data_IF_898112690268
#
_entry.id   IF_898112690268
#
_cell.length_a   1.000
_cell.length_b   1.000
_cell.length_c   1.000
_cell.angle_alpha   90.00
_cell.angle_beta   90.00
_cell.angle_gamma   90.00
#
_symmetry.space_group_name_H-M   'P 1'
#
loop_
_entity.id
_entity.type
_entity.pdbx_description
1 polymer ?
#
# COMPACT_ATOMS: atom_id res chain seq x y z
N UNK A 1 13.38 -27.12 5.31
CA UNK A 1 14.16 -26.11 5.24
C UNK A 1 14.52 -25.48 6.48
N UNK A 2 16.22 -25.41 7.05
CA UNK A 2 16.80 -24.82 8.03
C UNK A 2 16.30 -23.53 8.14
N UNK A 3 15.95 -22.70 9.17
CA UNK A 3 16.33 -21.80 10.02
C UNK A 3 16.88 -20.73 9.49
N UNK A 4 18.27 -21.53 9.59
CA UNK A 4 19.54 -20.40 9.05
C UNK A 4 19.77 -20.44 7.33
N UNK A 5 18.71 -21.14 6.46
CA UNK A 5 18.77 -21.21 5.49
C UNK A 5 17.63 -19.89 5.23
N UNK A 6 16.55 -19.47 5.38
CA UNK A 6 15.10 -18.92 5.83
C UNK A 6 15.56 -17.49 5.77
N UNK A 7 16.66 -17.40 7.09
CA UNK A 7 17.40 -15.93 7.65
C UNK A 7 18.54 -15.60 6.61
N UNK A 8 19.30 -16.02 5.82
CA UNK A 8 20.02 -16.11 5.07
C UNK A 8 19.39 -15.46 3.72
N UNK A 9 17.94 -16.05 3.07
CA UNK A 9 17.41 -15.68 2.16
C UNK A 9 16.36 -14.31 2.12
N UNK A 10 16.13 -13.89 3.71
CA UNK A 10 15.36 -12.56 4.08
C UNK A 10 16.51 -11.49 3.55
N UNK A 11 18.02 -11.82 4.38
CA UNK A 11 18.60 -10.84 4.54
C UNK A 11 19.19 -10.40 3.29
N UNK A 12 19.51 -11.75 2.02
CA UNK A 12 19.88 -11.23 0.54
C UNK A 12 18.98 -10.48 -0.13
N UNK A 13 17.47 -11.43 -0.05
CA UNK A 13 16.41 -10.06 -0.30
C UNK A 13 16.46 -8.82 -0.07
N UNK A 14 16.27 -8.71 1.10
CA UNK A 14 16.02 -7.17 1.87
C UNK A 14 17.32 -6.25 0.63
N UNK A 15 18.60 -7.25 0.97
CA UNK A 15 19.88 -6.11 0.52
C UNK A 15 19.11 -5.69 -0.69
N UNK A 16 19.07 -7.14 -1.67
CA UNK A 16 18.84 -6.69 -3.16
C UNK A 16 17.07 -5.60 -3.32
N UNK A 17 16.62 -5.90 -2.80
CA UNK A 17 14.91 -5.05 -2.92
C UNK A 17 15.30 -3.57 -2.31
N UNK A 18 15.96 -3.07 -1.06
CA UNK A 18 16.26 -2.31 -0.78
C UNK A 18 17.48 -1.27 -2.01
N UNK A 19 18.53 -2.29 -1.98
CA UNK A 19 19.70 -1.91 -3.05
C UNK A 19 19.32 -1.64 -4.77
N UNK A 20 18.51 -2.04 -5.24
CA UNK A 20 17.45 -2.00 -6.73
C UNK A 20 16.97 -0.60 -6.41
N UNK A 21 15.47 -0.83 -5.79
CA UNK A 21 14.73 0.38 -5.49
C UNK A 21 15.91 1.70 -5.04
N UNK A 22 16.60 1.74 -4.06
CA UNK A 22 17.25 2.85 -3.30
C UNK A 22 17.78 3.85 -4.90
N UNK A 23 18.95 2.58 -5.62
CA UNK A 23 19.67 3.05 -6.41
C UNK A 23 19.04 3.82 -7.58
N UNK A 24 17.56 3.26 -7.59
CA UNK A 24 16.53 4.40 -9.12
C UNK A 24 16.34 5.33 -8.38
N UNK A 25 15.65 5.36 -7.11
CA UNK A 25 15.05 6.54 -6.19
C UNK A 25 15.94 7.11 -5.98
N UNK A 26 17.46 7.27 -5.15
CA UNK A 26 18.60 8.26 -5.18
C UNK A 26 18.96 8.75 -6.71
N UNK A 27 18.81 8.09 -8.05
CA UNK A 27 19.04 8.52 -9.54
C UNK A 27 17.61 9.81 -9.79
N UNK A 28 16.91 9.66 -9.17
CA UNK A 28 15.94 10.87 -9.52
C UNK A 28 15.96 12.21 -8.34
N UNK A 29 16.08 11.59 -7.24
CA UNK A 29 16.57 12.39 -6.28
C UNK A 29 17.70 13.43 -6.85
N UNK A 30 18.77 12.67 -7.05
CA UNK A 30 20.02 13.21 -7.79
C UNK A 30 20.20 14.33 -8.82
N UNK A 31 18.80 13.68 -9.56
CA UNK A 31 19.09 14.87 -10.73
C UNK A 31 18.30 15.96 -10.62
N UNK A 32 17.66 16.24 -9.35
CA UNK A 32 16.76 17.20 -9.24
C UNK A 32 15.41 17.44 -9.06
N UNK A 33 15.04 16.04 -9.43
CA UNK A 33 13.82 16.47 -9.18
C UNK A 33 13.16 16.20 -7.53
N UNK A 34 12.28 17.18 -7.10
CA UNK A 34 10.91 16.33 -6.07
C UNK A 34 9.75 16.18 -6.37
N UNK A 35 8.79 15.61 -5.95
CA UNK A 35 7.46 15.34 -5.99
C UNK A 35 7.05 16.90 -6.17
N UNK A 36 5.91 17.10 -7.08
CA UNK A 36 5.38 18.08 -7.45
C UNK A 36 4.71 18.48 -6.75
N UNK A 37 4.15 19.01 -5.25
CA UNK A 37 2.74 19.45 -4.95
C UNK A 37 1.50 19.33 -5.89
N UNK A 38 1.77 20.34 -6.72
CA UNK A 38 0.85 20.25 -7.74
C UNK A 38 0.15 19.24 -9.24
N UNK A 39 0.77 17.61 -8.68
CA UNK A 39 0.36 16.88 -9.72
C UNK A 39 1.46 16.94 -10.90
N UNK A 40 1.85 17.81 -11.70
CA UNK A 40 2.78 17.71 -12.57
C UNK A 40 4.03 16.83 -12.36
N UNK A 41 4.04 15.64 -12.87
CA UNK A 41 5.17 14.63 -12.73
C UNK A 41 5.99 14.53 -13.84
N UNK A 42 6.60 15.27 -14.24
CA UNK A 42 7.68 14.66 -15.18
C UNK A 42 8.73 13.80 -15.28
N UNK A 43 8.06 12.65 -15.34
CA UNK A 43 8.75 10.94 -15.73
C UNK A 43 8.78 10.67 -14.06
N UNK A 44 8.49 10.81 -12.89
CA UNK A 44 8.53 10.15 -11.46
C UNK A 44 7.45 9.24 -11.67
N UNK A 45 6.31 8.99 -12.23
CA UNK A 45 5.54 7.48 -12.46
C UNK A 45 6.54 6.30 -12.91
N UNK A 46 6.98 6.45 -13.82
CA UNK A 46 8.43 5.70 -14.54
C UNK A 46 9.07 5.08 -13.51
N UNK A 47 9.98 6.07 -12.42
CA UNK A 47 10.40 5.29 -11.47
C UNK A 47 9.83 5.07 -11.13
N UNK A 48 8.91 5.50 -9.92
CA UNK A 48 8.10 4.31 -9.32
C UNK A 48 7.65 3.20 -9.32
N UNK A 49 6.97 2.98 -10.76
CA UNK A 49 6.86 1.97 -11.68
C UNK A 49 8.17 1.19 -11.57
N UNK A 50 9.20 1.66 -11.91
CA UNK A 50 10.29 0.68 -12.13
C UNK A 50 10.66 0.24 -10.26
N UNK A 51 10.76 1.15 -9.70
CA UNK A 51 10.83 0.50 -7.99
C UNK A 51 10.06 -0.48 -7.81
N UNK A 52 8.69 -0.25 -8.06
CA UNK A 52 7.56 -1.10 -7.50
C UNK A 52 8.06 -2.89 -8.41
N UNK A 53 8.88 -2.98 -9.12
CA UNK A 53 8.88 -3.78 -10.12
C UNK A 53 10.33 -4.57 -9.11
N UNK A 54 11.18 -3.76 -8.40
CA UNK A 54 11.95 -4.41 -7.57
C UNK A 54 12.29 -5.16 -6.43
N UNK A 55 11.18 -5.15 -6.00
CA UNK A 55 10.84 -6.34 -4.66
C UNK A 55 11.01 -7.66 -5.60
N UNK A 56 10.07 -7.21 -6.87
CA UNK A 56 9.84 -9.40 -7.44
C UNK A 56 11.19 -9.64 -7.96
N UNK A 57 11.99 -8.91 -8.79
CA UNK A 57 13.02 -8.55 -9.15
C UNK A 57 14.02 -9.22 -7.86
N UNK A 58 14.37 -8.80 -6.96
CA UNK A 58 15.35 -9.04 -6.13
C UNK A 58 14.32 -10.55 -5.18
N UNK A 59 13.45 -10.86 -4.99
CA UNK A 59 12.87 -12.33 -5.12
C UNK A 59 13.55 -12.85 -6.12
N UNK A 60 13.37 -12.87 -7.64
CA UNK A 60 13.86 -13.49 -8.71
C UNK A 60 15.92 -13.83 -8.37
N UNK A 61 15.90 -12.44 -7.63
CA UNK A 61 17.97 -12.98 -8.23
C UNK A 61 17.97 -13.50 -6.15
N UNK A 62 17.42 -13.47 -5.39
CA UNK A 62 17.72 -13.97 -4.02
C UNK A 62 17.37 -15.73 -4.36
N UNK A 63 16.61 -16.21 -4.96
CA UNK A 63 16.18 -17.25 -5.40
C UNK A 63 17.29 -18.53 -6.54
N UNK A 64 17.87 -17.63 -7.38
CA UNK A 64 18.75 -18.02 -8.28
C UNK A 64 20.23 -17.69 -7.42
N UNK A 65 20.64 -16.72 -6.64
CA UNK A 65 22.11 -16.79 -5.64
C UNK A 65 22.04 -17.44 -4.71
N UNK A 66 21.01 -17.46 -4.16
CA UNK A 66 20.88 -19.01 -2.78
C UNK A 66 20.64 -20.38 -3.59
N UNK A 67 20.06 -20.38 -4.31
CA UNK A 67 20.04 -21.72 -5.10
C UNK A 67 18.52 -22.49 -4.37
N UNK A 68 17.24 -21.38 -4.55
CA UNK A 68 16.24 -21.63 -3.80
C UNK A 68 15.58 -22.47 -5.12
N UNK A 69 15.39 -21.83 -5.90
CA UNK A 69 15.06 -22.88 -7.34
C UNK A 69 13.75 -22.08 -7.51
N UNK A 70 13.09 -22.15 -8.75
CA UNK A 70 11.97 -21.32 -9.47
C UNK A 70 10.54 -22.27 -9.42
N UNK A 71 10.69 -23.29 -8.42
CA UNK A 71 9.23 -23.90 -8.87
C UNK A 71 8.38 -23.44 -8.11
N UNK A 72 7.45 -23.17 -9.71
CA UNK A 72 6.37 -22.89 -9.00
C UNK A 72 4.86 -23.25 -8.48
N UNK A 73 5.32 -24.70 -7.99
CA UNK A 73 4.42 -26.00 -7.78
C UNK A 73 4.38 -26.64 -6.32
N UNK A 74 5.43 -25.92 -5.78
CA UNK A 74 5.82 -26.67 -4.64
C UNK A 74 5.15 -25.69 -3.19
N UNK A 75 5.09 -25.88 -2.07
CA UNK A 75 5.35 -25.27 -0.85
C UNK A 75 5.37 -23.81 -0.64
N UNK A 76 6.53 -23.85 -1.60
CA UNK A 76 7.27 -22.03 -2.02
C UNK A 76 6.94 -21.66 -2.91
N UNK A 77 5.83 -21.99 -3.75
CA UNK A 77 5.27 -21.54 -4.52
C UNK A 77 5.28 -19.71 -4.43
N UNK A 78 5.43 -19.23 -5.77
CA UNK A 78 5.24 -18.42 -5.70
C UNK A 78 4.01 -17.24 -5.41
N UNK A 79 3.03 -18.27 -4.81
CA UNK A 79 1.40 -18.11 -4.68
C UNK A 79 0.71 -17.43 -5.90
N UNK A 80 0.95 -17.31 -7.33
CA UNK A 80 0.60 -17.02 -8.54
C UNK A 80 -0.87 -17.82 -8.92
N UNK A 81 -1.50 -18.71 -8.35
CA UNK A 81 -2.38 -19.55 -8.63
C UNK A 81 -3.75 -18.77 -8.04
N UNK A 82 -4.54 -18.61 -9.15
CA UNK A 82 -6.01 -18.23 -8.76
C UNK A 82 -7.12 -19.41 -8.80
N UNK A 83 -7.65 -19.18 -7.44
CA UNK A 83 -9.24 -20.54 -7.12
C UNK A 83 -10.28 -19.77 -6.25
N UNK A 84 -11.40 -20.06 -7.26
CA UNK A 84 -12.37 -19.48 -6.11
C UNK A 84 -13.12 -20.39 -5.46
N UNK A 85 -12.71 -21.93 -5.61
CA UNK A 85 -12.97 -22.74 -4.26
C UNK A 85 -12.82 -22.52 -3.00
N UNK A 86 -13.89 -23.36 -2.16
CA UNK A 86 -13.66 -22.83 -0.82
C UNK A 86 -13.74 -21.24 -0.06
N UNK A 87 -14.49 -20.71 -0.94
CA UNK A 87 -14.91 -19.54 -0.62
C UNK A 87 -13.91 -18.33 -1.17
N UNK A 88 -12.73 -18.99 -1.54
CA UNK A 88 -11.95 -17.80 -1.88
C UNK A 88 -11.98 -16.44 -2.79
N UNK A 89 -13.23 -17.02 -3.33
CA UNK A 89 -13.47 -15.66 -4.18
C UNK A 89 -14.03 -14.57 -3.65
N UNK A 90 -14.00 -14.54 -1.83
CA UNK A 90 -14.51 -13.59 -0.99
C UNK A 90 -13.09 -12.38 -0.91
N UNK A 91 -12.23 -12.74 -1.15
CA UNK A 91 -10.90 -12.16 -0.64
C UNK A 91 -10.64 -11.60 -2.08
N UNK A 92 -11.05 -11.89 -2.96
CA UNK A 92 -11.04 -10.93 -4.51
C UNK A 92 -12.04 -10.13 -4.20
N UNK A 93 -13.54 -10.26 -3.90
CA UNK A 93 -14.41 -9.35 -3.66
C UNK A 93 -13.79 -7.95 -2.35
N UNK A 94 -12.96 -8.82 -1.16
CA UNK A 94 -12.61 -7.70 -0.20
C UNK A 94 -11.88 -6.98 -0.90
N UNK A 95 -10.73 -7.36 -1.50
CA UNK A 95 -9.77 -6.23 -2.38
C UNK A 95 -10.39 -5.72 -3.47
N UNK A 96 -11.41 -5.65 -3.84
CA UNK A 96 -11.89 -4.77 -4.78
C UNK A 96 -12.99 -3.69 -4.07
N UNK A 97 -13.52 -4.14 -3.12
CA UNK A 97 -14.13 -3.03 -2.10
C UNK A 97 -13.72 -2.42 -0.92
N UNK A 98 -12.51 -3.42 -0.15
CA UNK A 98 -12.55 -2.81 0.87
C UNK A 98 -11.74 -1.51 1.10
N UNK A 99 -10.75 -0.87 -0.27
CA UNK A 99 -9.64 0.28 -0.25
C UNK A 99 -10.50 1.50 -0.48
N UNK A 100 -12.25 0.93 -1.25
CA UNK A 100 -13.11 2.14 -1.19
C UNK A 100 -13.61 2.64 -0.74
N UNK A 101 -13.90 1.25 0.61
CA UNK A 101 -14.78 1.65 1.62
C UNK A 101 -14.30 2.39 2.90
N UNK A 102 -13.23 2.00 3.46
CA UNK A 102 -11.82 2.26 4.32
C UNK A 102 -11.96 4.27 4.03
N UNK A 103 -11.48 4.14 2.78
CA UNK A 103 -10.85 5.61 1.84
C UNK A 103 -12.09 7.14 2.29
N UNK A 104 -13.16 6.12 1.67
CA UNK A 104 -14.51 7.06 1.76
C UNK A 104 -14.80 7.54 3.32
N UNK A 105 -15.14 6.21 4.47
CA UNK A 105 -15.00 6.50 5.27
C UNK A 105 -13.78 7.43 6.38
N UNK A 106 -12.78 7.41 5.89
CA UNK A 106 -11.68 8.51 5.87
C UNK A 106 -12.42 10.00 5.84
N UNK A 107 -12.60 9.92 4.54
CA UNK A 107 -12.77 11.29 4.21
C UNK A 107 -14.19 11.62 4.98
N UNK A 108 -15.35 10.98 5.19
CA UNK A 108 -16.21 11.22 6.16
C UNK A 108 -15.36 11.67 7.36
N UNK A 109 -14.72 11.02 8.40
CA UNK A 109 -14.08 11.50 9.16
C UNK A 109 -13.82 12.32 9.41
N UNK A 110 -12.94 13.27 8.27
CA UNK A 110 -12.31 14.10 7.83
C UNK A 110 -13.07 15.13 7.97
N UNK A 111 -14.72 15.23 7.02
CA UNK A 111 -15.56 16.18 7.49
C UNK A 111 -16.17 16.06 8.54
N UNK A 112 -16.69 15.29 9.59
CA UNK A 112 -16.59 15.17 10.99
C UNK A 112 -15.92 15.73 11.78
N UNK A 113 -15.14 15.90 11.88
CA UNK A 113 -13.75 16.64 12.50
C UNK A 113 -13.99 18.27 11.98
N UNK A 114 -13.75 18.25 10.95
CA UNK A 114 -13.57 19.29 10.30
C UNK A 114 -14.93 20.20 9.09
N UNK A 115 -15.96 19.84 9.65
CA UNK A 115 -17.21 20.27 9.44
C UNK A 115 -17.69 21.52 8.67
N UNK A 116 -16.90 22.67 8.78
CA UNK A 116 -16.69 24.04 8.15
C UNK A 116 -15.75 23.29 6.42
N UNK A 117 -15.18 22.55 6.53
CA UNK A 117 -14.18 21.86 5.35
C UNK A 117 -15.30 21.62 4.42
N UNK A 118 -16.23 20.74 4.92
CA UNK A 118 -17.62 20.52 3.57
C UNK A 118 -17.68 21.69 3.03
N UNK A 119 -17.81 21.38 1.03
CA UNK A 119 -18.29 22.81 0.44
C UNK A 119 -18.84 21.65 -0.75
N UNK A 120 -19.89 21.86 -0.93
CA UNK A 120 -21.07 21.20 -2.16
C UNK A 120 -20.63 22.34 -3.18
N UNK A 121 -20.09 23.61 -3.24
CA UNK A 121 -19.35 24.11 -4.44
C UNK A 121 -18.17 24.50 -4.32
N UNK A 122 -17.73 23.28 -4.12
CA UNK A 122 -16.33 23.51 -3.86
C UNK A 122 -15.67 23.67 -5.57
N UNK A 123 -14.50 24.52 -5.41
CA UNK A 123 -14.11 25.57 -6.93
C UNK A 123 -13.64 24.02 -7.75
N UNK A 124 -12.95 23.16 -7.06
CA UNK A 124 -12.63 21.63 -7.55
C UNK A 124 -13.39 21.05 -8.27
N UNK A 125 -14.79 20.93 -7.78
CA UNK A 125 -16.38 20.58 -8.30
C UNK A 125 -17.22 21.62 -9.36
N UNK A 126 -16.98 22.57 -9.10
CA UNK A 126 -17.57 23.56 -10.07
C UNK A 126 -16.81 23.58 -11.64
N UNK A 127 -15.25 23.94 -10.97
CA UNK A 127 -15.14 23.94 -12.32
C UNK A 127 -15.19 23.03 -13.48
N UNK A 128 -15.99 22.20 -13.18
CA UNK A 128 -16.04 20.66 -14.14
C UNK A 128 -17.36 21.03 -14.94
N UNK A 129 -17.19 20.37 -15.73
CA UNK A 129 -18.46 20.38 -16.89
C UNK A 129 -19.21 18.94 -16.08
N UNK A 130 -20.54 19.55 -16.85
CA UNK A 130 -21.45 18.09 -16.09
C UNK A 130 -20.85 17.00 -16.83
N UNK A 131 -20.28 16.55 -17.60
CA UNK A 131 -19.65 15.48 -17.86
C UNK A 131 -18.71 14.72 -17.25
N UNK A 132 -17.81 15.81 -16.73
CA UNK A 132 -16.75 15.47 -15.75
C UNK A 132 -16.89 15.51 -14.10
N UNK A 133 -18.48 16.08 -13.76
CA UNK A 133 -19.11 15.80 -12.44
C UNK A 133 -19.71 14.63 -12.79
N UNK A 134 -19.92 14.09 -13.55
CA UNK A 134 -20.64 12.22 -13.87
C UNK A 134 -19.28 11.43 -13.43
N UNK A 135 -18.38 12.32 -14.07
CA UNK A 135 -16.97 11.33 -13.65
C UNK A 135 -16.63 11.17 -12.53
N UNK A 136 -16.86 12.19 -11.76
CA UNK A 136 -16.51 12.26 -10.13
C UNK A 136 -17.69 11.39 -9.44
N UNK A 137 -18.84 11.24 -9.91
CA UNK A 137 -19.48 10.15 -9.28
C UNK A 137 -19.37 8.65 -8.99
N UNK A 138 -18.70 8.71 -10.89
CA UNK A 138 -18.34 7.63 -11.31
C UNK A 138 -16.73 6.42 -10.66
N UNK A 139 -16.16 7.71 -10.37
CA UNK A 139 -14.88 7.34 -9.73
C UNK A 139 -15.08 6.29 -9.02
N UNK A 140 -15.64 6.10 -7.96
CA UNK A 140 -14.60 4.70 -7.48
C UNK A 140 -14.98 3.37 -8.04
N UNK A 141 -16.10 3.38 -9.10
CA UNK A 141 -16.39 2.18 -10.03
C UNK A 141 -15.21 2.17 -11.35
N UNK A 142 -14.88 3.25 -11.49
CA UNK A 142 -13.49 3.90 -12.36
C UNK A 142 -12.50 3.35 -12.00
N UNK A 143 -12.13 3.47 -10.41
CA UNK A 143 -10.99 3.46 -9.63
C UNK A 143 -10.69 1.88 -9.40
N UNK A 144 -11.88 1.28 -9.19
CA UNK A 144 -12.02 -0.20 -9.27
C UNK A 144 -11.76 -0.68 -10.46
N UNK A 145 -12.17 -0.23 -11.50
CA UNK A 145 -11.98 -0.69 -12.47
C UNK A 145 -10.29 -0.79 -13.23
N UNK A 146 -10.29 0.38 -13.06
CA UNK A 146 -8.55 1.04 -13.74
C UNK A 146 -7.20 0.62 -12.31
N UNK A 147 -7.87 -0.06 -11.19
CA UNK A 147 -6.86 -0.04 -10.34
C UNK A 147 -6.69 -2.14 -10.37
N UNK A 148 -7.61 -2.41 -10.94
CA UNK A 148 -7.99 -3.88 -10.89
C UNK A 148 -6.94 -4.70 -12.19
N UNK A 149 -6.77 -3.20 -13.32
CA UNK A 149 -6.04 -3.36 -14.18
C UNK A 149 -4.39 -2.92 -14.29
N UNK A 150 -4.76 -2.14 -13.05
CA UNK A 150 -2.84 -1.55 -13.00
C UNK A 150 -2.45 -2.31 -11.84
N UNK A 151 -2.99 -3.56 -11.16
CA UNK A 151 -2.82 -4.21 -10.29
C UNK A 151 -1.07 -5.33 -10.60
N UNK A 152 -1.13 -5.18 -12.06
CA UNK A 152 0.28 -5.61 -12.66
C UNK A 152 1.35 -5.19 -12.50
N UNK A 153 1.46 -3.08 -11.91
CA UNK A 153 2.55 -2.77 -11.41
C UNK A 153 2.67 -3.20 -9.86
N UNK A 154 1.68 -3.15 -9.44
CA UNK A 154 1.04 -3.59 -7.97
C UNK A 154 1.98 -5.14 -7.37
N UNK A 155 1.45 -6.06 -7.92
CA UNK A 155 2.10 -7.01 -8.21
C UNK A 155 3.47 -7.67 -8.33
N UNK A 156 4.40 -6.38 -8.75
CA UNK A 156 6.01 -6.47 -8.71
C UNK A 156 6.15 -6.48 -6.88
N UNK A 157 5.71 -5.44 -6.47
CA UNK A 157 5.20 -5.45 -5.10
C UNK A 157 5.17 -6.62 -4.21
N UNK A 158 4.10 -7.16 -4.68
CA UNK A 158 3.30 -7.86 -4.06
C UNK A 158 3.76 -9.07 -4.07
N UNK A 159 4.73 -9.71 -5.41
CA UNK A 159 4.96 -10.76 -5.19
C UNK A 159 6.61 -10.77 -4.34
N UNK A 160 7.27 -9.71 -4.21
CA UNK A 160 8.09 -9.83 -3.53
C UNK A 160 8.02 -9.99 -1.94
N UNK A 161 7.01 -8.87 -1.43
CA UNK A 161 6.57 -8.77 -0.18
C UNK A 161 5.86 -9.50 0.37
N UNK A 162 4.58 -10.11 -0.09
CA UNK A 162 3.86 -11.42 0.34
C UNK A 162 3.38 -12.31 0.35
N UNK A 163 4.49 -12.30 -1.58
CA UNK A 163 4.52 -14.11 -2.23
C UNK A 163 6.02 -14.61 -1.66
N UNK A 164 7.28 -13.56 -1.03
CA UNK A 164 8.42 -14.11 -0.89
C UNK A 164 8.69 -13.95 0.77
N UNK A 165 8.85 -12.56 1.11
CA UNK A 165 9.32 -12.35 2.51
C UNK A 165 8.72 -12.64 3.32
N UNK A 166 6.92 -12.53 3.38
CA UNK A 166 6.20 -12.62 4.72
C UNK A 166 6.08 -13.74 5.03
N UNK A 167 5.82 -15.20 3.75
CA UNK A 167 6.20 -16.18 4.18
C UNK A 167 6.79 -16.70 5.16
N UNK A 168 8.25 -16.45 4.74
CA UNK A 168 9.64 -16.25 5.58
C UNK A 168 9.39 -16.30 7.11
N UNK A 169 8.65 -15.04 7.00
CA UNK A 169 9.14 -14.45 8.45
C UNK A 169 8.01 -14.79 9.38
N UNK A 170 6.96 -14.92 8.69
CA UNK A 170 5.73 -15.66 9.40
C UNK A 170 6.01 -17.27 9.78
N UNK A 171 6.74 -18.01 9.18
CA UNK A 171 7.33 -19.04 9.55
C UNK A 171 8.95 -19.08 10.57
N UNK A 172 8.86 -17.83 10.92
CA UNK A 172 10.13 -17.61 11.78
C UNK A 172 9.75 -17.42 12.94
N UNK A 173 8.57 -16.20 12.56
CA UNK A 173 8.32 -15.30 14.05
C UNK A 173 7.10 -15.06 14.17
N UNK A 174 6.23 -16.21 13.51
CA UNK A 174 4.61 -16.03 13.62
C UNK A 174 4.11 -15.09 12.88
N UNK A 175 2.82 -15.01 12.95
CA UNK A 175 1.82 -13.72 12.60
C UNK A 175 2.26 -12.52 12.73
N UNK A 176 2.15 -12.22 14.03
CA UNK A 176 1.96 -11.28 14.50
C UNK A 176 3.17 -10.09 14.24
N UNK A 177 4.37 -11.03 14.77
CA UNK A 177 5.66 -9.91 14.92
C UNK A 177 6.47 -10.20 13.02
N UNK A 178 5.36 -10.88 12.18
CA UNK A 178 5.70 -10.73 11.25
C UNK A 178 5.42 -9.44 10.51
N UNK A 179 4.14 -9.36 10.80
CA UNK A 179 2.82 -7.90 9.93
C UNK A 179 3.82 -6.98 10.45
N UNK A 180 3.96 -6.80 11.65
CA UNK A 180 4.74 -5.58 12.41
C UNK A 180 6.32 -5.28 11.73
N UNK A 181 6.70 -6.31 11.58
CA UNK A 181 8.21 -6.21 11.29
C UNK A 181 8.28 -5.93 9.59
N UNK A 182 7.20 -6.84 8.93
CA UNK A 182 7.70 -6.61 7.69
C UNK A 182 6.69 -5.69 7.52
N UNK A 183 5.51 -4.49 8.08
CA UNK A 183 5.47 -3.45 7.43
C UNK A 183 6.05 -2.13 7.88
N UNK A 184 7.01 -2.74 8.68
CA UNK A 184 8.34 -0.88 9.12
C UNK A 184 9.16 -1.37 7.56
N UNK A 185 9.56 -2.50 7.58
CA UNK A 185 10.25 -3.03 6.64
C UNK A 185 9.68 -2.04 5.53
N UNK A 186 8.66 -2.50 5.18
CA UNK A 186 7.77 -2.26 3.94
C UNK A 186 7.76 -0.27 3.92
N UNK A 187 7.75 0.21 5.08
CA UNK A 187 7.74 1.32 5.22
C UNK A 187 9.19 2.36 5.11
N UNK A 188 10.00 1.60 6.17
CA UNK A 188 11.40 2.47 5.62
C UNK A 188 11.73 2.25 3.39
N UNK A 189 10.81 1.01 2.81
CA UNK A 189 11.51 1.33 1.75
C UNK A 189 11.21 2.45 0.90
N UNK A 190 9.95 2.67 1.70
CA UNK A 190 9.66 4.36 0.33
C UNK A 190 10.22 5.63 1.30
N UNK A 191 11.21 5.77 2.12
CA UNK A 191 11.39 6.97 2.61
C UNK A 191 12.55 7.84 1.83
N UNK A 192 13.18 7.09 0.62
CA UNK A 192 13.63 8.17 -0.32
C UNK A 192 12.48 8.86 -0.97
N UNK A 193 11.23 8.53 -1.01
CA UNK A 193 10.01 8.96 -2.15
C UNK A 193 9.46 9.84 -0.96
N UNK A 194 9.54 9.41 0.20
CA UNK A 194 8.95 10.59 1.28
C UNK A 194 9.41 11.68 1.67
N UNK A 195 10.94 11.15 1.43
CA UNK A 195 11.54 12.40 1.59
C UNK A 195 11.80 13.46 0.53
N UNK A 196 11.05 13.05 -0.56
CA UNK A 196 11.13 14.24 -1.39
C UNK A 196 9.39 14.62 -1.49
N UNK A 197 8.44 14.47 -0.72
CA UNK A 197 6.92 14.76 -0.73
C UNK A 197 6.42 13.86 -1.13
N UNK A 198 6.67 12.67 -1.29
CA UNK A 198 5.85 11.59 -1.42
C UNK A 198 4.96 11.23 -0.20
N UNK A 199 3.36 11.14 -0.87
CA UNK A 199 2.41 11.17 0.49
C UNK A 199 1.97 12.50 1.02
N UNK A 200 2.90 13.16 1.28
CA UNK A 200 2.55 14.27 2.71
C UNK A 200 3.01 15.30 2.18
N UNK A 201 3.70 15.49 0.85
CA UNK A 201 4.44 17.00 1.02
C UNK A 201 5.78 17.10 1.85
N UNK A 202 6.00 18.58 1.79
CA UNK A 202 7.73 18.50 2.66
C UNK A 202 7.26 19.72 3.54
N UNK A 203 5.67 20.03 4.03
CA UNK A 203 5.52 21.06 4.40
C UNK A 203 4.43 20.54 6.16
N UNK A 204 5.21 19.72 6.58
CA UNK A 204 4.39 19.24 7.66
C UNK A 204 5.53 19.29 9.45
N UNK A 205 4.86 19.19 10.42
CA UNK A 205 5.59 19.58 11.57
C UNK A 205 6.50 17.97 11.40
N UNK A 206 7.46 18.41 12.13
CA UNK A 206 8.66 17.47 12.21
C UNK A 206 9.54 16.54 11.13
N UNK A 207 9.41 17.28 9.78
CA UNK A 207 9.94 16.99 8.26
C UNK A 207 11.24 16.64 8.60
N UNK A 208 11.59 15.34 8.04
CA UNK A 208 11.20 14.29 7.08
C UNK A 208 10.65 12.73 8.14
N UNK A 209 11.19 13.32 9.73
CA UNK A 209 10.96 12.05 10.56
C UNK A 209 9.41 11.66 10.68
N UNK A 210 8.59 12.61 10.85
CA UNK A 210 6.89 12.11 11.55
C UNK A 210 6.47 11.71 9.64
N UNK A 211 6.80 12.35 8.91
CA UNK A 211 6.16 11.72 7.78
C UNK A 211 7.04 10.02 7.71
N UNK A 212 8.37 9.92 7.82
CA UNK A 212 8.72 8.55 7.87
C UNK A 212 7.94 7.29 8.83
N UNK A 213 7.40 8.05 10.63
CA UNK A 213 7.01 6.56 11.24
C UNK A 213 5.52 6.93 10.37
N UNK A 214 4.82 7.79 9.41
CA UNK A 214 3.59 7.88 9.54
C UNK A 214 3.81 6.72 8.47
N UNK A 215 4.74 6.65 7.38
CA UNK A 215 4.76 5.88 6.08
C UNK A 215 4.95 4.09 6.98
N UNK A 216 5.69 4.02 7.74
CA UNK A 216 5.53 2.99 8.46
C UNK A 216 3.99 2.37 9.01
N UNK A 217 3.57 3.68 9.78
CA UNK A 217 2.02 3.47 10.26
C UNK A 217 1.41 2.73 9.30
N UNK A 218 1.03 2.95 8.06
CA UNK A 218 0.50 2.85 6.94
C UNK A 218 0.75 2.19 6.35
N UNK A 219 2.03 1.21 6.12
CA UNK A 219 2.40 -0.34 5.56
C UNK A 219 2.74 -0.99 6.81
N UNK A 220 2.69 -0.63 8.02
CA UNK A 220 2.06 -1.86 8.87
C UNK A 220 0.58 -2.05 8.67
N UNK A 221 -0.65 -1.46 8.92
CA UNK A 221 -1.99 -1.54 8.79
C UNK A 221 -2.04 -2.20 7.55
N UNK A 222 -2.23 -1.42 6.16
CA UNK A 222 -2.30 -2.38 4.85
C UNK A 222 -1.62 -3.24 4.95
N UNK A 223 -0.47 -3.78 5.68
CA UNK A 223 0.57 -4.96 5.32
C UNK A 223 -0.41 -5.80 6.27
N UNK A 224 -0.65 -5.79 7.19
CA UNK A 224 -1.70 -6.74 7.94
C UNK A 224 -3.09 -7.41 6.32
N UNK A 225 -3.50 -6.45 6.46
CA UNK A 225 -4.63 -6.49 5.50
C UNK A 225 -4.42 -7.52 4.10
N UNK A 226 -3.42 -6.97 3.53
CA UNK A 226 -2.51 -7.35 2.01
C UNK A 226 -2.23 -8.99 2.65
N UNK A 227 -1.35 -9.16 3.73
CA UNK A 227 -0.84 -10.29 4.21
C UNK A 227 -1.86 -11.15 4.16
N UNK A 228 -3.12 -10.64 4.93
CA UNK A 228 -4.03 -11.76 5.27
C UNK A 228 -4.64 -12.26 4.32
N UNK A 229 -5.47 -11.74 3.37
CA UNK A 229 -6.00 -11.62 1.68
C UNK A 229 -4.78 -12.98 1.47
N UNK A 230 -3.69 -12.66 1.12
CA UNK A 230 -3.11 -13.60 0.59
C UNK A 230 -2.40 -14.70 1.47
N UNK A 231 -2.55 -14.97 2.47
CA UNK A 231 -2.78 -16.59 3.21
C UNK A 231 -3.93 -16.68 3.29
N UNK A 232 -4.72 -16.39 2.95
CA UNK A 232 -6.63 -16.92 3.20
C UNK A 232 -6.91 -17.59 2.06
N UNK A 233 -6.36 -16.76 0.68
CA UNK A 233 -7.15 -16.83 -0.79
C UNK A 233 -5.76 -17.65 -1.24
N UNK A 234 -4.54 -17.91 -0.86
CA UNK A 234 -3.46 -18.80 -1.18
C UNK A 234 -3.05 -17.92 -2.24
N UNK A 235 -3.07 -16.67 -2.83
CA UNK A 235 -2.79 -16.30 -3.60
C UNK A 235 -2.32 -14.60 -3.41
N UNK A 236 -1.41 -14.29 -4.49
CA UNK A 236 -1.03 -12.58 -3.94
C UNK A 236 -1.98 -11.67 -5.01
N UNK A 237 -2.91 -12.39 -5.84
CA UNK A 237 -3.37 -11.71 -6.48
C UNK A 237 -4.63 -10.64 -5.99
N UNK A 238 -4.96 -11.02 -4.75
CA UNK A 238 -5.93 -10.04 -4.30
C UNK A 238 -5.17 -9.26 -3.63
N UNK A 239 -3.59 -9.17 -3.20
CA UNK A 239 -3.16 -8.29 -2.20
C UNK A 239 -2.95 -7.23 -3.39
N UNK A 240 -2.26 -7.46 -4.54
CA UNK A 240 -1.90 -6.89 -5.95
C UNK A 240 -3.51 -5.59 -6.20
N UNK A 241 -4.82 -6.63 -6.37
CA UNK A 241 -5.63 -5.57 -6.13
C UNK A 241 -6.03 -4.97 -5.25
N UNK A 242 -5.80 -5.03 -4.75
CA UNK A 242 -6.23 -4.16 -2.89
C UNK A 242 -5.34 -2.84 -3.31
N UNK A 243 -3.84 -3.51 -3.18
CA UNK A 243 -2.38 -2.46 -3.14
C UNK A 243 -3.03 -1.38 -4.43
N UNK A 244 -3.19 -1.94 -5.58
CA UNK A 244 -3.53 -0.87 -6.67
C UNK A 244 -4.92 -0.18 -6.73
N UNK A 245 -5.97 -0.69 -6.06
CA UNK A 245 -7.25 -0.23 -6.17
C UNK A 245 -7.13 1.18 -4.23
N UNK A 246 -6.18 0.67 -3.75
CA UNK A 246 -5.66 2.00 -2.69
C UNK A 246 -4.93 2.86 -3.07
N UNK A 247 -3.70 2.25 -4.16
CA UNK A 247 -3.21 3.71 -5.17
C UNK A 247 -4.22 4.44 -5.43
N UNK A 248 -4.75 4.46 -6.56
CA UNK A 248 -5.98 4.82 -7.36
C UNK A 248 -7.13 5.54 -5.98
N UNK A 249 -6.85 5.52 -4.97
CA UNK A 249 -7.85 6.28 -3.82
C UNK A 249 -8.74 6.46 -4.50
N UNK A 250 -10.12 5.67 -4.17
CA UNK A 250 -11.13 5.67 -4.79
C UNK A 250 -12.49 6.59 -3.46
N UNK A 251 -12.17 7.77 -4.55
CA UNK A 251 -13.29 8.20 -2.93
C UNK A 251 -14.25 9.53 -3.91
N UNK A 252 -15.39 9.86 -3.38
CA UNK A 252 -16.46 11.11 -4.18
C UNK A 252 -16.04 12.49 -2.97
N UNK A 253 -16.45 11.54 -1.50
CA UNK A 253 -16.26 12.76 -0.47
C UNK A 253 -15.30 13.43 -0.34
N UNK A 254 -14.17 13.03 -0.74
CA UNK A 254 -13.03 14.03 -1.39
C UNK A 254 -12.83 15.60 -1.99
N UNK A 255 -13.70 15.45 -2.76
CA UNK A 255 -14.42 16.75 -3.62
C UNK A 255 -15.00 17.60 -2.96
N UNK A 256 -15.55 17.29 -1.85
CA UNK A 256 -16.29 18.17 -1.34
C UNK A 256 -15.75 18.55 0.01
N UNK A 257 -14.15 17.80 0.29
CA UNK A 257 -13.55 19.13 1.10
C UNK A 257 -12.54 19.91 0.88
N UNK A 258 -13.07 21.12 0.91
CA UNK A 258 -12.05 22.18 0.99
C UNK A 258 -10.98 22.61 1.95
N UNK A 259 -9.97 22.20 1.52
CA UNK A 259 -8.93 21.93 2.13
C UNK A 259 -8.54 23.49 2.35
N UNK A 260 -8.80 24.34 1.84
CA UNK A 260 -8.72 25.73 2.97
C UNK A 260 -9.33 26.26 3.86
N UNK A 261 -10.42 25.67 4.00
CA UNK A 261 -11.23 25.71 4.77
C UNK A 261 -10.63 24.86 5.90
N UNK A 262 -9.89 23.65 6.25
CA UNK A 262 -9.21 23.37 7.47
C UNK A 262 -8.00 23.54 7.90
N UNK A 263 -8.30 24.14 8.99
CA UNK A 263 -7.36 24.70 9.79
C UNK A 263 -6.71 24.41 11.10
N UNK A 264 -5.77 24.98 11.39
CA UNK A 264 -4.98 24.48 12.85
C UNK A 264 -4.61 23.08 12.53
N UNK A 265 -4.21 22.18 13.46
CA UNK A 265 -3.24 21.03 13.58
C UNK A 265 -3.64 20.22 12.44
N UNK A 266 -5.16 20.27 11.89
CA UNK A 266 -5.98 19.49 10.91
C UNK A 266 -5.37 19.57 9.59
N UNK A 267 -5.11 20.85 9.25
CA UNK A 267 -3.81 21.43 8.32
C UNK A 267 -3.12 20.33 7.86
N UNK A 268 -1.95 19.88 8.75
CA UNK A 268 -0.94 19.22 8.47
C UNK A 268 -1.18 18.18 8.01
N UNK A 269 -0.59 17.79 6.78
CA UNK A 269 -0.58 17.06 5.82
C UNK A 269 -0.80 15.23 6.35
N UNK A 270 0.31 15.54 7.15
CA UNK A 270 0.64 14.02 8.30
C UNK A 270 -0.74 13.93 9.05
N UNK A 271 -0.98 14.80 9.88
CA UNK A 271 -2.00 14.68 10.91
C UNK A 271 -3.49 14.16 10.11
N UNK A 272 -3.67 15.23 8.46
CA UNK A 272 -4.62 14.76 8.16
C UNK A 272 -5.17 13.52 7.43
N UNK A 273 -3.88 12.46 7.14
CA UNK A 273 -3.69 11.78 6.08
C UNK A 273 -3.89 10.58 7.39
N UNK A 274 -2.94 10.75 8.71
CA UNK A 274 -3.38 9.20 9.68
C UNK A 274 -5.15 9.81 10.30
N UNK A 275 -5.54 11.03 10.46
CA UNK A 275 -7.22 10.88 10.82
C UNK A 275 -7.64 10.01 9.13
N UNK A 276 -7.55 9.90 7.99
CA UNK A 276 -8.00 9.03 6.99
C UNK A 276 -7.67 8.04 6.78
N UNK A 277 -6.89 7.34 7.77
CA UNK A 277 -6.21 6.23 7.48
C UNK A 277 -6.89 5.29 8.83
N UNK A 278 -7.31 6.13 9.54
CA UNK A 278 -8.49 5.55 11.17
C UNK A 278 -8.97 4.13 10.85
N UNK A 279 -10.11 4.23 9.46
CA UNK A 279 -11.18 3.70 8.98
C UNK A 279 -10.26 2.03 8.95
N UNK A 280 -9.19 2.19 8.28
CA UNK A 280 -8.14 0.98 7.76
C UNK A 280 -7.51 0.27 8.70
N UNK A 281 -7.03 1.17 9.76
CA UNK A 281 -6.75 0.83 11.32
C UNK A 281 -7.34 0.28 12.08
N UNK A 282 -8.69 0.51 12.13
CA UNK A 282 -9.15 -0.48 12.73
C UNK A 282 -9.91 -1.41 12.09
N UNK A 283 -9.89 -1.60 10.93
CA UNK A 283 -10.17 -3.05 10.48
C UNK A 283 -8.68 -4.07 10.55
N UNK A 284 -7.72 -3.78 10.16
CA UNK A 284 -6.47 -4.10 10.26
C UNK A 284 -6.65 -5.28 11.45
N UNK A 285 -6.36 -3.87 12.69
CA UNK A 285 -6.59 -4.74 14.12
C UNK A 285 -7.61 -5.86 14.44
N UNK A 286 -8.83 -5.31 13.68
CA UNK A 286 -9.87 -6.43 13.78
C UNK A 286 -9.32 -7.82 12.61
N UNK A 287 -9.03 -7.72 11.89
CA UNK A 287 -8.33 -8.68 10.72
C UNK A 287 -7.40 -9.45 11.96
N UNK A 288 -6.74 -8.36 12.71
CA UNK A 288 -5.28 -9.05 12.93
C UNK A 288 -5.62 -10.10 14.56
N UNK A 289 -6.65 -9.48 15.13
CA UNK A 289 -7.07 -9.91 16.56
C UNK A 289 -7.79 -11.23 16.44
N UNK A 290 -8.59 -11.04 15.10
CA UNK A 290 -9.40 -12.58 15.13
C UNK A 290 -8.86 -13.25 14.15
N UNK A 291 -7.83 -13.17 13.41
CA UNK A 291 -6.47 -13.60 12.63
C UNK A 291 -5.95 -14.73 13.62
N UNK A 292 -5.27 -14.41 15.24
CA UNK A 292 -4.53 -14.37 16.47
C UNK A 292 -5.11 -15.39 16.84
N UNK A 293 -6.52 -14.74 16.97
CA UNK A 293 -7.54 -16.11 17.67
C UNK A 293 -8.05 -17.54 17.10
N UNK A 294 -7.64 -17.36 16.19
CA UNK A 294 -8.07 -18.84 14.95
C UNK A 294 -7.12 -19.22 15.46
N UNK A 295 -5.58 -19.02 14.93
CA UNK A 295 -4.25 -19.51 15.29
C UNK A 295 -4.56 -20.63 16.26
N UNK A 296 -4.68 -19.85 17.40
CA UNK A 296 -4.44 -20.33 18.66
C UNK A 296 -5.80 -21.21 18.73
N UNK A 297 -6.82 -21.53 18.44
CA UNK A 297 -7.52 -22.44 18.46
C UNK A 297 -7.77 -23.83 17.63
N UNK A 298 -6.17 -23.69 16.19
CA UNK A 298 -6.28 -24.72 15.94
C UNK A 298 -5.04 -25.24 15.88
#
# INVERSE_FOLDING_TARGET
MDRKSDIKRLLVYLALAFGLTWIIFFAYILSGHVWAADGEISGIDQFVSLGMLCPALAMLLTRYVTGEGFAVTSKDSLLLGISFKDRKWMYFAIAMFLPWIYIELGNALMLLISSNAFDPHNPELLGLTDNERAIVYMQPIAAIVSGAMASFAAFGEEAGWRGYMMPKMIKLWGVGKAVVIGGIIWGIWHWPLTYVGHNFGMEYFGYPFTGFATMCVLCIFMGIILTYVTCKSGSIWPAAILHAINNASPSVLQYFINHDKVSGWRSDSVVSFLISILPMVVIAVYILIKWLKAIRTA
#
